data_IF_026857709979
#
_entry.id   IF_026857709979
#
_cell.length_a   1.000
_cell.length_b   1.000
_cell.length_c   1.000
_cell.angle_alpha   90.00
_cell.angle_beta   90.00
_cell.angle_gamma   90.00
#
_symmetry.space_group_name_H-M   'P 1'
#
loop_
_entity.id
_entity.type
_entity.pdbx_description
1 polymer ?
#
# COMPACT_ATOMS: atom_id res chain seq x y z
N UNK A 1 -10.59 -6.77 -17.73
CA UNK A 1 -10.58 -5.73 -16.32
C UNK A 1 -9.23 -4.84 -16.59
N UNK A 2 -9.42 -3.71 -16.46
CA UNK A 2 -7.89 -2.91 -16.03
C UNK A 2 -7.37 -3.75 -14.35
N UNK A 3 -5.88 -4.27 -14.62
CA UNK A 3 -5.72 -4.72 -13.30
C UNK A 3 -5.35 -3.13 -12.19
N UNK A 4 -6.17 -3.49 -11.42
CA UNK A 4 -5.86 -2.88 -10.54
C UNK A 4 -4.21 -2.56 -9.58
N UNK A 5 -3.86 -1.75 -10.10
CA UNK A 5 -2.39 -1.49 -9.53
C UNK A 5 -2.06 -1.47 -8.59
N UNK A 6 -1.32 -1.43 -7.75
CA UNK A 6 -0.99 -0.23 -6.31
C UNK A 6 -0.43 0.75 -6.53
N UNK A 7 -0.85 1.95 -5.81
CA UNK A 7 0.03 3.70 -6.70
C UNK A 7 1.38 3.43 -5.94
N UNK A 8 1.18 2.60 -4.86
CA UNK A 8 3.05 2.58 -4.39
C UNK A 8 3.08 1.10 -3.51
N UNK A 9 3.92 0.51 -3.79
CA UNK A 9 5.18 -0.66 -2.71
C UNK A 9 6.32 -0.32 -2.19
N UNK A 10 6.49 -0.85 -0.96
CA UNK A 10 6.84 -0.49 -0.10
C UNK A 10 7.32 -1.82 0.58
N UNK A 11 8.59 -2.19 0.08
CA UNK A 11 9.70 -3.47 1.18
C UNK A 11 10.38 -3.05 1.62
N UNK A 12 10.28 -3.85 3.16
CA UNK A 12 11.45 -3.60 4.55
C UNK A 12 11.61 -5.32 4.44
N UNK A 13 12.61 -5.19 3.87
CA UNK A 13 13.39 -6.94 4.44
C UNK A 13 12.18 -8.00 3.55
N UNK A 14 12.18 -8.65 4.17
CA UNK A 14 10.56 -9.57 4.03
C UNK A 14 8.98 -9.01 3.91
N UNK A 15 9.11 -7.72 4.40
CA UNK A 15 8.22 -7.53 4.25
C UNK A 15 7.70 -6.43 3.36
N UNK A 16 5.95 -6.52 2.47
CA UNK A 16 5.58 -5.84 1.52
C UNK A 16 4.51 -5.33 1.48
N UNK A 17 4.41 -3.65 1.81
CA UNK A 17 3.19 -2.84 1.94
C UNK A 17 2.98 -2.34 0.71
N UNK A 18 1.45 -2.53 0.23
CA UNK A 18 1.22 -2.04 -1.25
C UNK A 18 -0.17 -0.72 -1.07
N UNK A 19 -0.01 -0.04 -1.38
CA UNK A 19 -1.13 1.33 -1.23
C UNK A 19 -2.02 1.36 -2.73
N UNK A 20 -3.45 1.13 -2.81
CA UNK A 20 -3.95 1.09 -3.73
C UNK A 20 -5.02 2.19 -3.77
N UNK A 21 -5.12 2.74 -5.04
CA UNK A 21 -6.76 3.66 -4.82
C UNK A 21 -7.62 2.88 -5.70
N UNK A 22 -8.72 2.77 -4.73
CA UNK A 22 -10.29 2.29 -5.19
C UNK A 22 -11.15 3.14 -5.58
N UNK A 23 -12.09 2.92 -6.28
CA UNK A 23 -13.36 3.73 -6.52
C UNK A 23 -14.49 3.37 -5.51
N UNK A 24 -14.57 3.93 -4.96
CA UNK A 24 -16.09 3.69 -3.79
C UNK A 24 -17.23 3.98 -4.56
N UNK A 25 -18.40 3.47 -3.81
CA UNK A 25 -19.69 4.07 -4.58
C UNK A 25 -19.68 5.99 -4.76
N UNK A 26 -20.88 5.93 -5.85
CA UNK A 26 -21.14 7.60 -5.89
C UNK A 26 -19.47 7.93 -6.63
N UNK A 27 -18.66 7.26 -7.23
CA UNK A 27 -17.63 8.33 -7.77
C UNK A 27 -16.30 8.75 -6.60
N UNK A 28 -16.96 8.13 -5.06
CA UNK A 28 -15.88 8.60 -4.68
C UNK A 28 -14.51 7.49 -4.91
N UNK A 29 -13.15 8.51 -4.41
CA UNK A 29 -12.21 7.67 -4.42
C UNK A 29 -11.18 8.01 -3.21
N UNK A 30 -10.91 6.44 -2.18
CA UNK A 30 -10.54 6.16 -1.59
C UNK A 30 -8.98 4.93 -1.51
N UNK A 31 -8.06 5.32 -0.83
CA UNK A 31 -6.73 4.37 -0.51
C UNK A 31 -6.92 3.46 0.43
N UNK A 32 -6.58 2.26 0.19
CA UNK A 32 -6.70 1.14 0.97
C UNK A 32 -5.11 0.87 0.76
N UNK A 33 -4.76 0.17 1.87
CA UNK A 33 -3.47 -0.57 2.11
C UNK A 33 -3.34 -1.89 2.55
N UNK A 34 -2.37 -3.19 1.97
CA UNK A 34 -2.37 -4.22 2.21
C UNK A 34 -1.16 -4.60 2.51
N UNK A 35 -0.75 -5.23 3.45
CA UNK A 35 0.56 -5.96 3.83
C UNK A 35 0.69 -7.86 3.88
N UNK A 36 1.86 -8.14 3.43
CA UNK A 36 2.48 -9.29 3.41
C UNK A 36 3.80 -9.73 3.75
N UNK A 37 3.86 -10.56 4.25
CA UNK A 37 6.09 -11.10 4.61
C UNK A 37 5.62 -12.28 3.51
N UNK A 38 6.74 -11.80 2.65
CA UNK A 38 7.49 -12.98 1.88
C UNK A 38 8.28 -14.06 2.24
N UNK A 39 8.24 -15.07 1.73
CA UNK A 39 9.63 -16.15 2.72
C UNK A 39 9.55 -17.01 1.24
N UNK A 40 10.58 -17.73 1.53
CA UNK A 40 11.07 -18.59 0.73
C UNK A 40 10.27 -20.42 0.96
N UNK A 41 9.66 -20.91 0.30
CA UNK A 41 9.29 -22.33 0.51
C UNK A 41 9.59 -23.62 -0.35
N UNK A 42 10.77 -24.11 -0.03
CA UNK A 42 11.82 -24.62 -1.03
C UNK A 42 12.13 -24.10 -1.96
N UNK A 43 11.96 -24.14 -3.68
CA UNK A 43 12.19 -23.40 -4.39
C UNK A 43 11.21 -21.60 -4.62
N UNK A 44 10.20 -22.11 -3.86
CA UNK A 44 9.15 -21.21 -4.48
C UNK A 44 8.71 -19.97 -3.36
N UNK A 45 8.34 -18.83 -3.98
CA UNK A 45 8.28 -17.64 -2.98
C UNK A 45 7.16 -17.44 -2.40
N UNK A 46 6.52 -17.46 -1.46
CA UNK A 46 5.00 -17.43 -0.80
C UNK A 46 4.97 -16.70 0.02
N UNK A 47 3.60 -15.33 0.26
CA UNK A 47 3.12 -14.45 1.47
C UNK A 47 2.85 -15.31 2.39
N UNK A 48 2.48 -14.42 3.41
CA UNK A 48 1.88 -14.97 4.51
C UNK A 48 1.33 -13.30 5.30
N UNK A 49 0.04 -12.99 6.28
CA UNK A 49 0.18 -12.31 6.90
C UNK A 49 0.39 -12.46 8.22
N UNK A 50 0.73 -13.78 9.05
CA UNK A 50 0.97 -13.88 10.22
C UNK A 50 3.00 -13.22 10.26
N UNK A 51 2.89 -12.97 11.53
CA UNK A 51 4.73 -12.15 11.40
C UNK A 51 5.34 -13.13 12.54
N UNK A 52 7.09 -12.85 11.89
CA UNK A 52 7.23 -13.54 13.46
C UNK A 52 8.07 -12.25 13.98
N UNK A 53 8.62 -12.18 15.42
CA UNK A 53 8.99 -11.41 15.91
C UNK A 53 10.13 -10.20 15.75
N UNK A 54 10.79 -10.41 14.91
CA UNK A 54 11.97 -10.45 14.59
C UNK A 54 11.31 -9.42 12.72
N UNK A 55 9.95 -9.56 12.21
CA UNK A 55 9.20 -9.01 10.95
C UNK A 55 8.69 -7.29 11.62
N UNK A 56 8.09 -7.49 13.27
CA UNK A 56 7.34 -6.52 13.80
C UNK A 56 7.97 -5.32 13.34
N UNK A 57 9.48 -4.96 13.63
CA UNK A 57 10.08 -3.61 13.41
C UNK A 57 10.13 -3.34 11.70
N UNK A 58 9.97 -4.48 10.85
CA UNK A 58 10.62 -4.24 9.78
C UNK A 58 8.75 -3.90 8.89
N UNK A 59 7.57 -4.42 9.58
CA UNK A 59 5.82 -3.98 9.13
C UNK A 59 6.24 -2.61 10.14
N UNK A 60 6.38 -1.91 11.17
CA UNK A 60 6.38 -0.92 11.42
C UNK A 60 7.13 0.30 10.84
N UNK A 61 8.13 -0.06 10.09
CA UNK A 61 8.72 1.09 9.30
C UNK A 61 8.21 1.54 8.29
N UNK A 62 7.75 0.08 7.42
CA UNK A 62 7.41 -0.20 6.26
C UNK A 62 5.71 0.36 5.99
N UNK A 63 4.58 0.56 7.52
CA UNK A 63 3.58 0.95 7.45
C UNK A 63 3.95 2.49 7.73
N UNK A 64 4.63 2.57 8.49
CA UNK A 64 4.83 4.55 8.93
C UNK A 64 5.55 5.04 7.51
N UNK A 65 6.26 4.14 6.60
CA UNK A 65 6.69 5.23 5.79
C UNK A 65 5.06 4.71 4.40
N UNK A 66 4.38 3.82 4.59
CA UNK A 66 3.17 4.09 3.95
C UNK A 66 1.86 5.19 4.32
N UNK A 67 2.28 4.89 5.97
CA UNK A 67 1.41 6.43 6.18
C UNK A 67 1.64 8.22 5.54
N UNK A 68 3.13 8.09 5.98
CA UNK A 68 3.76 9.29 5.20
C UNK A 68 3.36 9.47 3.73
N UNK A 69 3.62 8.46 3.09
CA UNK A 69 3.23 8.31 1.49
C UNK A 69 1.97 9.31 1.36
N UNK A 70 0.93 8.90 2.22
CA UNK A 70 -0.52 8.80 2.27
C UNK A 70 -0.48 10.49 2.57
N UNK A 71 0.12 10.58 3.85
CA UNK A 71 0.00 12.02 4.58
C UNK A 71 0.38 13.16 3.74
N UNK A 72 1.35 13.00 2.74
CA UNK A 72 2.41 13.76 2.10
C UNK A 72 1.81 13.91 0.75
N UNK A 73 1.22 13.22 0.05
CA UNK A 73 0.34 12.82 -0.68
C UNK A 73 -1.07 14.21 -0.52
N UNK A 74 -0.60 15.59 -0.77
CA UNK A 74 -1.64 16.76 -0.85
C UNK A 74 -3.46 15.49 -1.72
N UNK A 75 -4.34 15.53 -0.48
CA UNK A 75 -5.43 15.37 -1.32
C UNK A 75 -5.83 15.45 -2.05
N UNK A 76 -6.26 14.70 -3.58
CA UNK A 76 -6.21 15.08 -5.19
C UNK A 76 -7.35 16.07 -4.72
N UNK A 77 -7.72 16.89 -4.08
CA UNK A 77 -8.67 17.79 -4.85
C UNK A 77 -8.79 17.91 -5.85
N UNK A 78 -9.94 18.17 -6.77
CA UNK A 78 -10.04 18.45 -7.74
C UNK A 78 -9.51 20.08 -8.19
N UNK A 79 -9.10 20.14 -8.99
CA UNK A 79 -8.36 21.73 -9.28
C UNK A 79 -9.74 21.32 -10.26
N UNK A 80 -10.96 21.87 -10.03
CA UNK A 80 -12.15 22.51 -10.57
C UNK A 80 -11.56 23.72 -11.03
N UNK A 81 -10.88 24.48 -12.76
CA UNK A 81 -11.07 24.92 -12.66
C UNK A 81 -11.91 26.30 -13.00
N UNK A 82 -11.50 27.12 -12.55
CA UNK A 82 -12.55 28.40 -12.32
C UNK A 82 -12.40 28.55 -13.72
N UNK A 83 -13.50 29.09 -13.99
CA UNK A 83 -14.05 29.44 -15.19
C UNK A 83 -13.49 30.90 -15.21
N UNK A 84 -13.07 31.88 -15.87
CA UNK A 84 -12.95 32.58 -15.74
C UNK A 84 -13.01 33.46 -17.45
#
# INVERSE_FOLDING_TARGET
MPENKPIHKISVGGIQVAIWSNEGKEGTTYNSVSFDRRYKQGEEWKSTNSLKANDIPKAILALQKAYEYLALKEPAVEKIYEIH
#
